data_IF_473376983578
#
_entry.id   IF_473376983578
#
_cell.length_a   1.000
_cell.length_b   1.000
_cell.length_c   1.000
_cell.angle_alpha   90.00
_cell.angle_beta   90.00
_cell.angle_gamma   90.00
#
_symmetry.space_group_name_H-M   'P 1'
#
loop_
_entity.id
_entity.type
_entity.pdbx_description
1 polymer ?
#
# COMPACT_ATOMS: atom_id res chain seq x y z
N UNK A 1 -15.16 1.19 -5.43
CA UNK A 1 -14.88 1.60 -6.46
C UNK A 1 -15.65 1.89 -7.31
N UNK A 2 -16.48 2.61 -8.50
CA UNK A 2 -17.75 2.67 -9.11
C UNK A 2 -17.07 1.61 -10.28
N UNK A 3 -18.14 0.40 -10.35
CA UNK A 3 -18.36 0.07 -11.38
C UNK A 3 -18.04 0.58 -12.63
N UNK A 4 -17.97 1.83 -13.09
CA UNK A 4 -17.71 2.09 -14.42
C UNK A 4 -16.54 2.44 -15.20
N UNK A 5 -15.34 1.95 -14.42
CA UNK A 5 -13.83 1.59 -14.41
C UNK A 5 -13.55 -0.14 -14.74
N UNK A 6 -14.12 -0.73 -14.40
CA UNK A 6 -13.98 -2.48 -14.48
C UNK A 6 -13.47 -2.83 -15.69
N UNK A 7 -12.51 -3.16 -16.18
CA UNK A 7 -12.24 -4.05 -17.90
C UNK A 7 -12.41 -5.55 -17.38
N UNK A 8 -13.00 -6.02 -18.46
CA UNK A 8 -12.68 -7.60 -19.05
C UNK A 8 -11.67 -8.45 -18.41
N UNK A 9 -11.56 -9.07 -17.76
CA UNK A 9 -10.22 -9.77 -17.22
C UNK A 9 -9.32 -10.45 -18.19
N UNK A 10 -9.76 -11.16 -19.29
CA UNK A 10 -9.30 -11.67 -20.53
C UNK A 10 -8.42 -11.13 -21.04
N UNK A 11 -9.11 -9.48 -21.85
CA UNK A 11 -8.50 -9.00 -22.67
C UNK A 11 -7.10 -8.20 -21.91
N UNK A 12 -7.66 -7.97 -20.79
CA UNK A 12 -6.70 -7.35 -20.16
C UNK A 12 -5.24 -7.71 -19.74
N UNK A 13 -5.31 -9.38 -19.36
CA UNK A 13 -4.44 -10.06 -18.71
C UNK A 13 -3.90 -10.46 -20.07
N UNK A 14 -4.74 -10.54 -22.09
CA UNK A 14 -4.01 -11.05 -22.36
C UNK A 14 -3.12 -9.69 -22.98
N UNK A 15 -3.69 -8.49 -23.11
CA UNK A 15 -3.21 -7.41 -23.80
C UNK A 15 -1.65 -7.18 -22.29
N UNK A 16 -1.62 -7.82 -20.84
CA UNK A 16 -0.15 -7.72 -20.51
C UNK A 16 0.71 -8.74 -20.83
N UNK A 17 0.12 -9.71 -21.10
CA UNK A 17 1.13 -11.16 -21.58
C UNK A 17 1.73 -10.85 -23.01
N UNK A 18 0.80 -9.86 -23.85
CA UNK A 18 1.54 -9.45 -25.10
C UNK A 18 2.34 -8.53 -25.48
N UNK A 19 2.23 -7.62 -23.99
CA UNK A 19 2.88 -6.31 -24.90
C UNK A 19 3.67 -5.59 -23.97
N UNK A 20 3.86 -6.18 -22.37
CA UNK A 20 4.60 -6.22 -21.40
C UNK A 20 5.71 -7.25 -21.66
N UNK A 21 6.49 -7.18 -21.90
CA UNK A 21 7.27 -8.21 -22.21
C UNK A 21 8.60 -8.76 -20.40
N UNK A 22 8.79 -7.56 -19.42
CA UNK A 22 8.69 -7.62 -18.35
C UNK A 22 7.75 -8.53 -17.37
N UNK A 23 6.21 -8.59 -17.61
CA UNK A 23 5.03 -9.34 -17.40
C UNK A 23 4.71 -9.99 -17.80
N UNK A 24 4.96 -10.57 -19.12
CA UNK A 24 4.72 -11.22 -19.98
C UNK A 24 4.50 -12.93 -18.93
N UNK A 25 5.20 -13.30 -18.22
CA UNK A 25 5.01 -14.48 -17.59
C UNK A 25 3.90 -14.41 -16.40
N UNK A 26 4.47 -13.91 -16.08
CA UNK A 26 2.54 -13.26 -15.08
C UNK A 26 1.58 -13.39 -15.87
N UNK A 27 1.42 -12.71 -16.77
CA UNK A 27 0.43 -12.00 -17.45
C UNK A 27 -0.54 -13.58 -18.10
N UNK A 28 0.68 -14.43 -18.69
CA UNK A 28 0.06 -15.90 -18.93
C UNK A 28 -0.17 -16.47 -17.93
N UNK A 29 0.42 -16.60 -16.71
CA UNK A 29 -0.23 -17.52 -15.71
C UNK A 29 -1.44 -17.10 -15.57
N UNK A 30 -1.82 -15.66 -15.02
CA UNK A 30 -2.94 -15.45 -14.81
C UNK A 30 -3.70 -15.46 -15.58
N UNK A 31 -3.91 -15.59 -16.62
CA UNK A 31 -4.56 -15.89 -18.25
C UNK A 31 -4.80 -17.27 -18.34
N UNK A 32 -4.43 -17.84 -17.82
CA UNK A 32 -4.46 -19.61 -17.85
C UNK A 32 -5.41 -20.08 -16.54
N UNK A 33 -4.64 -19.49 -15.47
CA UNK A 33 -5.85 -19.53 -14.45
C UNK A 33 -7.09 -19.21 -14.28
N UNK A 34 -7.34 -17.62 -15.21
CA UNK A 34 -8.65 -17.42 -15.57
C UNK A 34 -9.60 -18.06 -16.04
N UNK A 35 -8.97 -18.82 -17.31
CA UNK A 35 -9.16 -20.02 -17.69
C UNK A 35 -10.13 -21.24 -17.09
N UNK A 36 -8.59 -21.82 -15.94
CA UNK A 36 -9.40 -22.74 -15.13
C UNK A 36 -10.52 -22.38 -13.98
N UNK A 37 -10.77 -21.04 -13.82
CA UNK A 37 -11.85 -20.47 -12.68
C UNK A 37 -13.15 -20.89 -13.74
N UNK A 38 -13.14 -20.26 -15.07
CA UNK A 38 -14.41 -20.56 -16.20
C UNK A 38 -14.31 -22.24 -15.96
N UNK A 39 -13.68 -22.78 -16.80
CA UNK A 39 -13.86 -24.00 -16.90
C UNK A 39 -14.19 -25.12 -15.08
N UNK A 40 -14.29 -24.46 -14.09
CA UNK A 40 -14.48 -25.07 -12.97
C UNK A 40 -15.92 -24.58 -12.80
N UNK A 41 -16.65 -23.92 -13.69
CA UNK A 41 -18.01 -23.44 -13.82
C UNK A 41 -18.10 -22.18 -12.66
N UNK A 42 -16.89 -21.60 -11.70
CA UNK A 42 -17.11 -20.36 -10.96
C UNK A 42 -17.47 -19.44 -11.50
N UNK A 43 -17.19 -19.07 -12.51
CA UNK A 43 -17.46 -17.67 -12.63
C UNK A 43 -17.70 -18.04 -14.48
N UNK A 44 -18.05 -16.59 -15.62
CA UNK A 44 -17.95 -16.56 -16.78
C UNK A 44 -16.88 -15.60 -17.13
N UNK A 45 -16.82 -15.17 -18.69
CA UNK A 45 -15.98 -14.40 -18.74
C UNK A 45 -16.46 -13.05 -19.06
N UNK A 46 -17.45 -13.27 -19.14
CA UNK A 46 -18.21 -11.82 -19.08
C UNK A 46 -18.61 -11.02 -17.72
N UNK A 47 -18.65 -11.90 -16.76
CA UNK A 47 -18.56 -11.92 -15.17
C UNK A 47 -17.52 -11.37 -14.84
N UNK A 48 -16.43 -12.33 -15.15
CA UNK A 48 -15.02 -11.86 -14.59
C UNK A 48 -14.18 -10.26 -14.91
N UNK A 49 -14.84 -9.21 -14.56
CA UNK A 49 -14.17 -7.74 -14.81
C UNK A 49 -13.59 -7.41 -13.69
N UNK A 50 -12.27 -6.56 -13.73
CA UNK A 50 -11.75 -6.30 -12.37
C UNK A 50 -10.40 -4.99 -13.44
N UNK A 51 -9.98 -4.89 -12.68
CA UNK A 51 -8.54 -4.13 -12.92
C UNK A 51 -8.23 -3.93 -14.15
N UNK A 52 -6.99 -3.45 -14.67
CA UNK A 52 -6.00 -3.67 -16.26
C UNK A 52 -5.04 -3.96 -15.93
N UNK A 53 -4.92 -4.81 -14.95
CA UNK A 53 -3.76 -6.51 -14.31
C UNK A 53 -4.53 -7.41 -14.04
N UNK A 54 -5.62 -7.44 -13.91
CA UNK A 54 -6.83 -8.62 -13.70
C UNK A 54 -7.46 -8.72 -12.31
N UNK A 55 -7.24 -7.74 -11.51
CA UNK A 55 -7.30 -7.91 -9.88
C UNK A 55 -8.97 -8.42 -9.99
N UNK A 56 -9.99 -9.01 -9.26
CA UNK A 56 -11.04 -8.55 -9.06
C UNK A 56 -11.91 -8.68 -7.92
N UNK A 57 -13.21 -8.44 -7.68
CA UNK A 57 -14.25 -8.25 -6.86
C UNK A 57 -13.53 -7.63 -5.53
N UNK A 58 -14.45 -7.82 -4.24
CA UNK A 58 -14.23 -6.96 -2.98
C UNK A 58 -12.98 -6.55 -2.48
N UNK A 59 -12.12 -7.48 -2.93
CA UNK A 59 -10.71 -7.74 -2.45
C UNK A 59 -9.33 -7.62 -3.22
N UNK A 60 -9.93 -7.98 -4.50
CA UNK A 60 -9.24 -7.41 -5.78
C UNK A 60 -8.36 -8.69 -5.86
N UNK A 61 -9.13 -9.63 -5.62
CA UNK A 61 -8.20 -10.97 -6.44
C UNK A 61 -7.40 -11.22 -7.56
N UNK A 62 -6.43 -11.49 -7.55
CA UNK A 62 -5.77 -12.29 -8.69
C UNK A 62 -6.45 -13.52 -9.11
N UNK A 63 -6.51 -13.94 -10.23
CA UNK A 63 -6.76 -15.53 -10.66
C UNK A 63 -6.49 -16.45 -10.01
N UNK A 64 -5.21 -16.34 -10.04
CA UNK A 64 -4.08 -17.09 -8.94
C UNK A 64 -4.90 -17.30 -7.51
N UNK A 65 -5.01 -16.12 -6.48
CA UNK A 65 -5.65 -15.87 -5.67
C UNK A 65 -7.02 -16.85 -5.23
N UNK A 66 -7.42 -16.53 -6.10
CA UNK A 66 -8.93 -16.90 -6.55
C UNK A 66 -9.53 -18.73 -6.49
N UNK A 67 -8.42 -19.16 -7.54
CA UNK A 67 -7.90 -20.78 -7.57
C UNK A 67 -7.44 -21.60 -6.16
N UNK A 68 -6.85 -20.81 -5.21
CA UNK A 68 -5.39 -21.53 -4.52
C UNK A 68 -5.80 -21.01 -2.58
N UNK A 69 -6.84 -19.97 -2.96
CA UNK A 69 -6.64 -19.47 -1.74
C UNK A 69 -8.32 -19.27 -1.64
N UNK A 70 -9.03 -18.94 -2.34
CA UNK A 70 -10.77 -18.93 -2.20
C UNK A 70 -11.21 -19.64 -1.30
N UNK A 71 -12.32 -19.80 -0.67
CA UNK A 71 -13.41 -20.57 0.29
C UNK A 71 -14.48 -19.94 -0.06
N UNK A 72 -15.14 -20.91 -0.10
CA UNK A 72 -16.82 -20.79 0.37
C UNK A 72 -16.95 -20.50 1.87
N UNK A 73 -17.21 -18.98 1.81
CA UNK A 73 -17.25 -18.75 3.52
C UNK A 73 -18.38 -18.75 4.00
N UNK A 74 -19.90 -18.51 3.18
CA UNK A 74 -21.14 -18.60 3.37
C UNK A 74 -21.98 -19.74 3.36
N UNK A 75 -21.47 -20.78 2.52
CA UNK A 75 -21.36 -22.43 2.29
C UNK A 75 -22.86 -22.31 1.40
N UNK A 76 -22.71 -21.44 0.42
CA UNK A 76 -23.35 -21.32 -0.82
C UNK A 76 -23.24 -22.03 -1.89
N UNK A 77 -22.35 -22.91 -1.57
CA UNK A 77 -21.50 -23.88 -2.74
C UNK A 77 -20.78 -23.35 -3.71
N UNK A 78 -20.50 -21.93 -3.73
CA UNK A 78 -19.64 -21.33 -4.62
C UNK A 78 -18.40 -20.64 -4.08
N UNK A 79 -17.45 -20.25 -4.50
CA UNK A 79 -15.78 -19.59 -4.21
C UNK A 79 -16.57 -17.95 -5.00
N UNK A 80 -16.62 -16.84 -4.72
CA UNK A 80 -16.76 -15.71 -5.76
C UNK A 80 -16.27 -14.50 -5.02
N UNK A 81 -15.27 -13.39 -5.50
CA UNK A 81 -14.72 -12.52 -5.18
C UNK A 81 -15.86 -11.28 -5.08
N UNK A 82 -17.09 -12.00 -5.85
CA UNK A 82 -18.24 -10.90 -6.17
C UNK A 82 -19.43 -11.12 -5.34
N UNK A 83 -20.38 -10.31 -5.57
CA UNK A 83 -21.64 -10.68 -5.03
C UNK A 83 -21.36 -9.90 -3.29
N UNK A 84 -22.17 -10.73 -2.71
CA UNK A 84 -21.70 -10.66 -0.93
C UNK A 84 -20.20 -10.77 -0.80
N UNK A 85 -19.54 -9.70 0.61
CA UNK A 85 -18.03 -9.85 0.83
C UNK A 85 -18.12 -11.21 1.43
N UNK A 86 -18.88 -12.18 2.08
CA UNK A 86 -18.60 -13.02 2.78
C UNK A 86 -17.29 -14.34 2.32
N UNK A 87 -17.04 -14.47 1.25
CA UNK A 87 -15.94 -14.90 0.49
C UNK A 87 -15.21 -14.32 0.42
N UNK A 88 -14.96 -13.29 -0.12
CA UNK A 88 -13.89 -11.91 -0.35
C UNK A 88 -12.97 -12.04 1.06
N UNK A 89 -13.97 -11.57 2.08
CA UNK A 89 -13.08 -11.67 3.51
C UNK A 89 -12.69 -12.66 3.72
N UNK A 90 -13.58 -13.95 3.88
CA UNK A 90 -13.03 -15.23 4.70
C UNK A 90 -11.63 -15.76 3.80
N UNK A 91 -11.53 -15.59 2.43
CA UNK A 91 -10.58 -15.58 1.58
C UNK A 91 -9.45 -15.03 2.15
N UNK A 92 -9.53 -13.55 1.97
CA UNK A 92 -8.28 -12.74 2.50
C UNK A 92 -7.52 -12.96 3.99
N UNK A 93 -8.41 -13.28 4.97
CA UNK A 93 -8.13 -13.43 5.81
C UNK A 93 -7.39 -15.04 6.01
N UNK A 94 -7.77 -16.11 5.34
CA UNK A 94 -7.06 -17.31 4.96
C UNK A 94 -5.62 -16.98 4.33
N UNK A 95 -5.63 -16.20 3.70
CA UNK A 95 -4.29 -15.17 3.16
C UNK A 95 -3.37 -14.80 3.47
N UNK A 96 -3.93 -13.87 4.23
CA UNK A 96 -3.00 -13.45 5.50
C UNK A 96 -2.72 -14.20 6.64
N UNK A 97 -3.09 -15.16 6.99
CA UNK A 97 -2.94 -16.39 7.99
C UNK A 97 -1.93 -17.38 7.42
N UNK A 98 -2.49 -18.07 6.04
CA UNK A 98 -1.50 -18.92 5.39
C UNK A 98 -0.22 -18.52 4.42
N UNK A 99 -0.31 -17.25 3.59
CA UNK A 99 0.83 -16.64 2.83
C UNK A 99 1.02 -15.58 3.73
N UNK A 100 0.55 -14.87 4.52
CA UNK A 100 1.10 -13.37 5.03
C UNK A 100 1.55 -13.93 6.33
N UNK A 101 1.60 -15.24 6.80
CA UNK A 101 2.07 -15.15 7.81
C UNK A 101 1.60 -14.65 8.98
N UNK A 102 0.33 -13.91 8.94
CA UNK A 102 -0.41 -13.38 10.00
C UNK A 102 -0.45 -14.17 11.43
N UNK A 103 -0.32 -13.62 12.74
CA UNK A 103 0.01 -13.65 14.03
C UNK A 103 -0.95 -13.76 14.57
N UNK A 104 -2.34 -14.57 14.99
CA UNK A 104 -3.83 -14.41 16.05
C UNK A 104 -2.55 -13.67 17.23
N UNK A 105 -3.62 -12.75 17.94
CA UNK A 105 -3.41 -12.20 19.39
C UNK A 105 -2.34 -11.24 18.69
N UNK A 106 -1.67 -11.38 18.22
CA UNK A 106 -0.30 -9.76 17.97
C UNK A 106 -0.75 -8.38 17.01
N UNK A 107 -0.72 -7.15 17.73
CA UNK A 107 -1.38 -6.17 17.04
C UNK A 107 -0.33 -6.26 15.54
N UNK A 108 -0.68 -5.45 15.17
CA UNK A 108 0.46 -4.80 13.53
C UNK A 108 1.81 -3.93 14.16
N UNK A 109 1.31 -3.09 15.12
CA UNK A 109 2.41 -2.24 15.57
C UNK A 109 1.24 -0.96 16.23
N UNK A 110 1.75 0.08 16.61
CA UNK A 110 1.61 1.20 17.54
C UNK A 110 2.24 2.33 17.47
N UNK A 111 1.59 3.25 17.02
CA UNK A 111 1.93 5.04 17.15
C UNK A 111 2.95 5.32 17.93
N UNK A 112 3.67 5.72 17.90
CA UNK A 112 4.78 6.43 18.84
C UNK A 112 5.41 7.76 19.13
N UNK A 113 5.91 7.65 19.87
CA UNK A 113 6.23 9.08 20.09
C UNK A 113 8.00 9.28 21.10
N UNK A 114 9.00 10.12 21.15
CA UNK A 114 10.08 9.95 21.39
C UNK A 114 11.32 10.21 20.63
N UNK A 115 12.31 10.09 20.61
CA UNK A 115 13.42 10.51 19.89
C UNK A 115 13.24 9.94 18.81
N UNK A 116 13.82 10.46 17.63
CA UNK A 116 13.70 9.86 16.08
C UNK A 116 15.17 9.53 15.93
N UNK A 117 16.17 9.09 16.94
CA UNK A 117 17.49 8.91 16.37
C UNK A 117 17.56 7.78 15.37
N UNK A 118 18.94 7.05 15.80
CA UNK A 118 18.96 5.87 14.62
C UNK A 118 17.52 4.85 14.68
N UNK A 119 16.91 4.84 13.77
CA UNK A 119 15.88 3.84 13.40
C UNK A 119 16.23 2.77 12.73
N UNK A 120 17.21 2.69 12.41
CA UNK A 120 17.73 1.35 11.37
C UNK A 120 17.16 0.11 11.96
N UNK A 121 17.36 -1.15 11.30
CA UNK A 121 16.78 -2.22 11.88
C UNK A 121 15.33 -2.58 12.50
N UNK A 122 15.85 -3.93 13.09
CA UNK A 122 14.69 -4.45 13.91
C UNK A 122 15.33 -4.52 15.22
N UNK A 123 14.29 -3.93 16.26
CA UNK A 123 14.59 -4.20 17.62
C UNK A 123 13.49 -4.90 18.90
N UNK A 124 14.01 -4.83 20.01
CA UNK A 124 12.67 -5.52 20.94
C UNK A 124 12.20 -4.40 21.16
N UNK A 125 10.79 -4.29 21.65
CA UNK A 125 9.76 -2.78 22.02
C UNK A 125 10.31 -2.85 23.64
N UNK A 126 11.23 -3.81 24.01
CA UNK A 126 12.13 -3.23 25.38
C UNK A 126 13.33 -2.28 25.26
N UNK A 127 14.24 -2.97 23.98
CA UNK A 127 15.12 -2.24 23.16
C UNK A 127 14.61 -0.60 22.48
N UNK A 128 13.38 -0.41 22.44
CA UNK A 128 12.77 0.65 22.20
C UNK A 128 12.51 1.44 22.51
N UNK A 129 12.09 0.96 23.72
CA UNK A 129 11.51 1.40 25.02
C UNK A 129 12.82 2.45 25.80
N UNK A 130 13.81 1.83 25.84
CA UNK A 130 15.01 1.88 26.91
C UNK A 130 15.80 3.04 26.07
N UNK A 131 15.36 3.15 24.98
CA UNK A 131 16.16 4.17 24.10
C UNK A 131 14.94 5.60 23.93
N UNK A 132 13.95 5.69 25.03
CA UNK A 132 13.33 6.57 24.81
C UNK A 132 11.71 6.77 24.22
N UNK A 133 11.78 5.68 23.39
CA UNK A 133 9.92 5.34 22.12
C UNK A 133 9.33 5.20 23.26
N UNK A 134 7.97 5.86 23.08
CA UNK A 134 6.80 5.39 24.00
C UNK A 134 5.33 5.17 23.15
N UNK A 135 4.54 4.55 23.28
CA UNK A 135 3.21 4.57 22.66
C UNK A 135 3.09 5.74 22.65
N UNK A 136 2.00 6.31 21.92
CA UNK A 136 1.53 7.85 21.51
C UNK A 136 -0.15 7.75 22.66
N UNK A 137 -0.46 6.28 23.04
CA UNK A 137 -1.77 6.60 23.68
C UNK A 137 -1.24 6.04 24.65
N UNK A 138 0.15 6.52 25.65
CA UNK A 138 0.56 5.74 26.82
C UNK A 138 0.54 4.82 27.48
N UNK A 139 0.22 4.00 26.98
CA UNK A 139 -0.12 2.40 27.54
C UNK A 139 1.77 2.05 27.02
N UNK A 140 1.79 0.78 28.00
CA UNK A 140 3.22 -0.11 27.92
C UNK A 140 2.84 -0.73 26.52
N UNK A 141 3.88 -1.62 26.29
CA UNK A 141 3.80 -2.34 24.71
C UNK A 141 3.49 -3.64 25.96
N UNK A 142 2.57 -4.53 24.90
CA UNK A 142 2.14 -5.66 25.87
C UNK A 142 3.06 -6.73 25.96
N UNK A 143 4.05 -6.67 24.60
CA UNK A 143 4.96 -7.97 25.08
C UNK A 143 6.40 -7.43 24.56
N UNK A 144 7.60 -6.92 25.36
CA UNK A 144 8.47 -6.19 25.52
C UNK A 144 9.39 -7.14 24.44
N UNK A 145 9.51 -8.54 24.32
CA UNK A 145 10.66 -9.04 24.07
C UNK A 145 10.22 -9.28 22.17
N UNK A 146 8.81 -9.23 22.20
CA UNK A 146 8.29 -8.73 20.78
C UNK A 146 9.57 -7.52 19.98
N UNK A 147 9.46 -7.73 18.35
CA UNK A 147 10.41 -6.81 17.79
C UNK A 147 9.57 -5.85 16.86
N UNK A 148 10.21 -4.88 16.72
CA UNK A 148 9.36 -4.05 15.33
C UNK A 148 10.77 -3.23 14.86
N UNK A 149 9.71 -2.68 13.72
CA UNK A 149 10.55 -2.20 13.24
C UNK A 149 9.97 -0.09 13.36
N UNK A 150 10.76 0.68 13.52
CA UNK A 150 10.76 2.01 13.31
C UNK A 150 10.54 2.26 12.07
N UNK A 151 9.39 3.37 11.43
CA UNK A 151 8.90 3.61 10.18
C UNK A 151 8.32 4.99 10.39
N UNK A 152 8.89 6.17 9.68
CA UNK A 152 8.19 7.38 9.49
C UNK A 152 7.83 7.62 8.10
N UNK A 153 6.38 8.00 8.10
CA UNK A 153 5.66 8.07 6.89
C UNK A 153 6.43 8.83 6.31
N UNK A 154 5.96 9.91 6.85
CA UNK A 154 6.79 11.52 6.10
C UNK A 154 7.33 12.45 7.41
N UNK A 155 7.79 13.01 7.26
CA UNK A 155 8.61 14.10 8.28
C UNK A 155 7.62 14.44 8.91
N UNK A 156 7.55 15.14 10.50
CA UNK A 156 6.89 15.86 11.12
C UNK A 156 5.71 15.26 11.08
N UNK A 157 5.37 14.20 10.57
CA UNK A 157 3.98 13.02 10.92
C UNK A 157 4.28 11.95 11.68
N UNK A 158 3.58 11.36 11.78
CA UNK A 158 3.12 10.04 13.10
C UNK A 158 4.49 9.02 12.76
N UNK A 159 4.79 8.47 13.84
CA UNK A 159 5.96 7.45 13.70
C UNK A 159 5.38 5.79 14.23
N UNK A 160 5.71 5.00 13.42
CA UNK A 160 5.52 3.75 13.85
C UNK A 160 6.34 3.19 14.22
N UNK A 161 5.75 2.06 15.16
CA UNK A 161 6.99 0.49 15.41
C UNK A 161 6.14 -0.46 14.87
N UNK A 162 6.28 -0.96 13.48
CA UNK A 162 6.01 -2.05 12.92
C UNK A 162 6.55 -3.31 13.39
N UNK A 163 5.13 -4.35 13.60
CA UNK A 163 4.95 -5.76 13.73
C UNK A 163 5.28 -6.30 12.71
N UNK A 164 5.46 -7.87 13.26
CA UNK A 164 4.99 -8.88 12.08
C UNK A 164 3.93 -8.61 11.17
N UNK A 165 2.51 -8.35 11.74
CA UNK A 165 1.42 -8.93 11.26
C UNK A 165 1.28 -7.25 10.45
N UNK A 166 1.87 -6.11 10.68
CA UNK A 166 2.13 -5.19 9.37
C UNK A 166 2.71 -5.82 8.01
N UNK A 167 3.98 -6.77 8.00
CA UNK A 167 4.02 -7.18 6.62
C UNK A 167 3.06 -8.25 6.41
N UNK A 168 2.42 -8.97 6.90
CA UNK A 168 1.42 -10.23 6.83
C UNK A 168 0.61 -9.01 5.67
N UNK A 169 -0.33 -7.81 6.21
CA UNK A 169 -0.67 -7.45 5.49
C UNK A 169 -0.15 -7.00 4.16
N UNK A 170 0.97 -6.15 4.33
CA UNK A 170 2.11 -5.73 3.30
C UNK A 170 2.35 -7.05 2.31
N UNK A 171 2.09 -7.69 2.49
CA UNK A 171 1.95 -8.99 1.36
C UNK A 171 1.32 -9.27 0.72
N UNK A 172 -0.65 -8.94 1.04
CA UNK A 172 -1.37 -8.18 0.01
C UNK A 172 -0.95 -7.37 -0.74
N UNK A 173 -0.43 -6.28 -0.47
CA UNK A 173 -0.15 -5.54 -1.08
C UNK A 173 1.06 -4.33 -1.07
N UNK A 174 2.25 -4.75 -1.62
CA UNK A 174 3.46 -4.28 -1.21
C UNK A 174 3.02 -2.46 -0.78
N UNK A 175 2.76 -2.02 -0.64
CA UNK A 175 2.01 -0.35 -0.51
C UNK A 175 2.54 -0.24 1.44
N UNK A 176 3.33 0.08 1.84
CA UNK A 176 3.20 0.83 3.31
C UNK A 176 2.43 1.64 3.64
N UNK A 177 1.86 2.30 2.46
CA UNK A 177 0.95 3.45 3.03
C UNK A 177 -0.82 2.35 2.56
N UNK A 178 -1.07 1.41 1.91
CA UNK A 178 -2.01 0.49 1.89
C UNK A 178 -2.01 -0.14 3.34
N UNK A 179 -0.60 -0.49 3.33
CA UNK A 179 -0.72 -1.72 4.78
C UNK A 179 -1.25 -0.95 6.14
N UNK A 180 -0.49 0.38 6.38
CA UNK A 180 -0.83 0.94 7.22
C UNK A 180 -2.44 1.58 7.28
N UNK A 181 -2.84 1.90 6.42
CA UNK A 181 -4.84 2.41 6.00
C UNK A 181 -5.68 0.86 6.35
N UNK A 182 -4.84 -0.33 5.77
CA UNK A 182 -5.67 -1.46 6.25
C UNK A 182 -5.39 -1.85 7.43
N UNK A 183 -4.67 -1.91 8.94
CA UNK A 183 -4.05 -1.79 9.43
C UNK A 183 -5.31 -0.87 10.74
N UNK A 184 -4.97 0.12 10.11
CA UNK A 184 -5.63 1.62 11.03
C UNK A 184 -7.13 1.36 11.05
N UNK A 185 -7.67 0.56 9.76
CA UNK A 185 -9.00 0.42 9.57
C UNK A 185 -9.65 -0.70 10.66
N UNK A 186 -8.42 -1.60 10.55
CA UNK A 186 -8.88 -2.62 11.52
C UNK A 186 -9.13 -2.21 12.88
N UNK A 187 -8.25 -1.47 13.56
CA UNK A 187 -8.34 -0.77 14.53
C UNK A 187 -9.66 0.33 14.55
N UNK A 188 -9.67 0.75 13.85
CA UNK A 188 -11.29 1.54 13.62
C UNK A 188 -12.38 0.85 14.13
N UNK A 189 -12.27 0.22 13.11
CA UNK A 189 -13.72 -1.05 13.28
C UNK A 189 -13.65 -1.61 14.88
N UNK A 190 -12.36 -2.26 15.33
CA UNK A 190 -12.68 -2.41 16.79
C UNK A 190 -12.39 -1.40 17.79
N UNK A 191 -12.93 -0.18 17.32
CA UNK A 191 -13.39 0.81 17.99
C UNK A 191 -12.13 2.18 18.67
N UNK A 192 -11.24 1.88 18.16
CA UNK A 192 -10.16 2.63 18.32
C UNK A 192 -9.56 3.74 17.52
N UNK A 193 -9.21 4.85 18.28
CA UNK A 193 -9.13 6.03 18.11
C UNK A 193 -8.32 6.54 16.83
N UNK A 194 -8.64 7.70 16.32
CA UNK A 194 -7.67 8.20 14.87
C UNK A 194 -6.13 8.42 15.43
N UNK A 195 -5.22 8.26 14.81
CA UNK A 195 -3.60 8.61 14.83
C UNK A 195 -3.67 9.64 16.42
N UNK A 196 -2.69 9.74 17.21
CA UNK A 196 -2.83 11.12 18.33
C UNK A 196 -2.18 12.11 17.37
N UNK A 197 -1.07 11.67 16.71
CA UNK A 197 -0.10 13.16 15.69
C UNK A 197 -1.42 12.81 14.05
N UNK A 198 -1.75 13.93 13.48
CA UNK A 198 -1.82 13.90 11.88
C UNK A 198 -1.10 14.14 11.24
N UNK A 199 -1.15 13.22 10.34
CA UNK A 199 -0.11 13.73 9.33
C UNK A 199 0.29 14.92 8.54
N UNK A 200 1.38 15.68 8.53
CA UNK A 200 1.47 16.93 8.10
C UNK A 200 0.61 17.24 6.42
N UNK A 201 0.35 18.12 6.31
CA UNK A 201 -0.35 18.70 5.40
C UNK A 201 -1.64 18.63 5.32
N UNK A 202 -2.63 19.67 5.71
CA UNK A 202 -4.18 19.25 5.30
C UNK A 202 -3.88 20.21 3.01
N UNK A 203 -2.87 20.03 2.76
CA UNK A 203 -2.94 20.10 1.64
C UNK A 203 -3.78 18.87 0.43
N UNK A 204 -4.72 19.27 -0.48
CA UNK A 204 -4.61 18.53 -1.60
C UNK A 204 -3.69 17.45 -2.43
N UNK A 205 -4.08 16.37 -2.82
CA UNK A 205 -2.80 15.74 -3.37
C UNK A 205 -2.88 16.94 -4.79
N UNK A 206 -1.62 17.00 -5.64
CA UNK A 206 -1.36 17.58 -6.85
C UNK A 206 -2.54 16.38 -7.95
N UNK A 207 -2.91 17.49 -8.46
CA UNK A 207 -3.94 16.71 -9.86
C UNK A 207 -2.04 16.28 -11.19
N UNK A 208 -2.61 15.38 -11.93
CA UNK A 208 -2.03 14.83 -13.21
C UNK A 208 -1.02 15.92 -13.46
N UNK A 209 -2.12 17.12 -13.97
CA UNK A 209 -1.19 18.33 -14.85
C UNK A 209 -0.35 18.74 -13.54
N UNK A 210 -0.63 18.85 -12.61
CA UNK A 210 0.26 19.44 -11.49
C UNK A 210 1.43 18.55 -11.29
N UNK A 211 1.67 17.27 -11.11
CA UNK A 211 1.97 16.32 -11.15
C UNK A 211 3.40 16.79 -12.50
N UNK A 212 3.04 16.77 -13.60
CA UNK A 212 3.69 16.97 -14.79
C UNK A 212 4.21 18.01 -14.81
N UNK A 213 3.82 19.23 -14.34
CA UNK A 213 4.44 20.67 -14.11
C UNK A 213 5.72 20.41 -13.43
N UNK A 214 5.32 20.18 -12.09
CA UNK A 214 6.78 20.22 -11.20
C UNK A 214 7.47 18.87 -11.83
N UNK A 215 7.48 17.83 -12.12
CA UNK A 215 8.53 17.12 -12.95
C UNK A 215 9.27 17.90 -13.94
N UNK A 216 8.28 18.81 -14.99
CA UNK A 216 8.91 19.64 -15.97
C UNK A 216 10.04 20.71 -15.26
N UNK A 217 9.26 21.35 -14.47
CA UNK A 217 9.99 21.95 -13.43
C UNK A 217 11.54 21.98 -12.72
N UNK A 218 11.49 20.33 -12.16
CA UNK A 218 12.41 20.18 -11.48
C UNK A 218 13.64 19.95 -12.82
N UNK A 219 13.23 19.24 -13.25
CA UNK A 219 14.33 18.51 -14.94
C UNK A 219 15.01 19.95 -15.15
N UNK A 220 14.20 21.12 -15.86
CA UNK A 220 14.70 22.48 -15.95
C UNK A 220 15.50 22.93 -15.37
N UNK A 221 15.12 22.92 -13.91
CA UNK A 221 16.76 23.31 -12.70
C UNK A 221 17.26 22.25 -12.70
N UNK A 222 17.40 21.15 -13.55
CA UNK A 222 18.85 20.57 -13.11
C UNK A 222 18.28 19.43 -12.53
N UNK A 223 17.19 18.81 -11.90
CA UNK A 223 17.04 17.21 -10.86
C UNK A 223 16.13 16.86 -12.02
N UNK A 224 16.42 15.74 -12.40
CA UNK A 224 16.57 14.42 -13.27
C UNK A 224 14.94 13.60 -12.98
N UNK A 225 13.92 13.81 -13.03
CA UNK A 225 12.42 13.10 -12.51
C UNK A 225 12.70 11.63 -13.56
N UNK A 226 13.25 11.26 -14.77
CA UNK A 226 13.05 10.12 -15.29
C UNK A 226 11.91 10.43 -16.07
N UNK A 227 11.23 11.49 -16.21
CA UNK A 227 10.33 11.83 -17.52
C UNK A 227 9.40 12.95 -16.73
N UNK A 228 7.99 13.31 -17.62
CA UNK A 228 7.21 14.11 -17.25
C UNK A 228 6.04 13.40 -17.02
N UNK A 229 5.75 12.00 -16.78
CA UNK A 229 4.42 11.46 -17.27
C UNK A 229 3.16 11.56 -16.25
N UNK A 230 3.70 12.68 -15.18
CA UNK A 230 2.46 12.50 -14.12
C UNK A 230 2.65 11.42 -12.97
N UNK A 231 3.56 10.60 -12.98
CA UNK A 231 3.41 9.43 -11.57
C UNK A 231 4.89 9.79 -10.69
N UNK A 232 4.68 9.88 -9.84
CA UNK A 232 5.80 10.11 -8.68
C UNK A 232 6.45 8.96 -8.88
N UNK A 233 7.06 8.38 -9.18
CA UNK A 233 8.32 7.20 -9.23
C UNK A 233 9.66 7.13 -8.33
N UNK A 234 10.07 6.74 -7.91
CA UNK A 234 11.83 6.81 -7.34
C UNK A 234 12.63 7.65 -7.72
N UNK A 235 12.91 8.11 -9.28
CA UNK A 235 13.59 9.27 -9.75
C UNK A 235 13.06 10.65 -9.52
N UNK A 236 11.56 10.44 -9.30
CA UNK A 236 11.45 12.05 -9.23
C UNK A 236 11.33 12.39 -7.78
N UNK A 237 11.02 11.22 -7.01
CA UNK A 237 10.64 11.36 -5.32
C UNK A 237 12.41 11.65 -5.23
N UNK A 238 13.52 11.28 -5.69
CA UNK A 238 14.84 11.63 -5.18
C UNK A 238 14.91 12.87 -5.95
N UNK A 239 15.00 13.40 -7.17
CA UNK A 239 14.60 14.83 -7.72
C UNK A 239 14.16 15.96 -6.66
N UNK A 240 12.65 15.53 -6.04
CA UNK A 240 12.00 16.57 -5.30
C UNK A 240 12.89 16.83 -3.93
N UNK A 241 13.21 15.53 -3.34
CA UNK A 241 14.35 15.22 -2.00
C UNK A 241 15.68 16.19 -2.30
N UNK A 242 16.47 16.35 -3.53
CA UNK A 242 17.49 17.12 -3.76
C UNK A 242 17.50 18.65 -3.81
N UNK A 243 15.68 18.84 -5.08
CA UNK A 243 15.24 19.86 -5.20
C UNK A 243 15.46 20.64 -3.39
N UNK A 244 14.23 19.90 -2.63
CA UNK A 244 14.22 20.44 -1.39
C UNK A 244 15.39 20.60 -0.35
N UNK A 245 16.39 19.74 -0.61
CA UNK A 245 17.97 20.14 0.42
C UNK A 245 18.14 21.39 -0.52
N UNK A 246 18.74 21.72 -1.69
CA UNK A 246 19.12 22.56 -2.39
C UNK A 246 18.87 24.06 -2.42
N UNK A 247 17.16 23.96 -1.80
CA UNK A 247 16.54 24.99 -1.67
C UNK A 247 15.98 25.37 -0.40
N UNK A 248 16.50 24.53 0.64
CA UNK A 248 15.95 24.85 2.16
C UNK A 248 14.75 24.93 2.69
N UNK A 249 13.96 23.57 1.59
CA UNK A 249 12.94 23.79 1.92
C UNK A 249 12.60 22.28 2.77
N UNK A 250 12.45 22.78 4.14
CA UNK A 250 12.22 21.20 4.80
C UNK A 250 10.98 20.65 5.17
N UNK A 251 10.30 19.28 5.31
CA UNK A 251 11.56 18.48 5.56
C UNK A 251 11.98 17.51 3.87
N UNK A 252 13.38 17.24 3.86
CA UNK A 252 13.44 17.09 2.45
C UNK A 252 13.81 15.66 2.29
N UNK A 253 12.10 15.34 1.88
CA UNK A 253 11.27 13.93 2.64
C UNK A 253 11.37 13.42 0.73
N UNK A 254 11.72 13.94 0.01
CA UNK A 254 11.20 13.91 -1.67
C UNK A 254 9.48 14.04 -1.72
N UNK A 255 8.66 14.56 -1.25
CA UNK A 255 6.81 14.29 -1.45
C UNK A 255 6.92 15.98 -2.05
N UNK A 256 6.37 15.53 -3.54
CA UNK A 256 6.39 16.50 -4.04
C UNK A 256 4.69 17.32 -3.82
N UNK A 257 4.54 18.00 -2.22
CA UNK A 257 3.15 18.71 -2.43
C UNK A 257 3.15 20.01 -2.70
N UNK A 258 2.34 20.61 -2.91
CA UNK A 258 1.62 21.76 -2.89
C UNK A 258 2.50 23.35 -3.00
N UNK A 259 3.43 22.79 -1.81
CA UNK A 259 4.89 24.10 -1.31
C UNK A 259 5.98 23.72 -2.06
N UNK A 260 6.41 22.61 -2.93
CA UNK A 260 7.14 22.50 -3.71
C UNK A 260 6.79 23.03 -5.13
N UNK A 261 5.97 22.57 -5.41
CA UNK A 261 5.24 23.16 -6.35
C UNK A 261 5.09 24.69 -6.71
N UNK A 262 4.69 25.69 -5.58
CA UNK A 262 5.32 26.40 -5.45
C UNK A 262 6.21 27.22 -5.48
N UNK A 263 6.94 26.56 -4.42
CA UNK A 263 8.60 26.64 -4.79
C UNK A 263 9.22 27.10 -6.16
N UNK A 264 8.92 25.39 -7.13
CA UNK A 264 9.22 25.66 -8.53
C UNK A 264 8.68 26.72 -9.36
N UNK A 265 7.51 26.95 -8.92
CA UNK A 265 6.86 28.16 -9.81
C UNK A 265 7.35 29.69 -9.51
N UNK A 266 8.01 30.02 -8.84
CA UNK A 266 8.65 31.26 -8.02
C UNK A 266 10.36 31.10 -8.40
N UNK A 267 10.58 30.08 -9.61
CA UNK A 267 11.89 30.53 -9.71
C UNK A 267 13.10 29.76 -8.50
N UNK A 268 12.40 28.62 -8.11
CA UNK A 268 13.68 27.84 -7.47
C UNK A 268 14.81 26.99 -7.87
#
# INVERSE_FOLDING_TARGET
MQQNHMRPVFPSLAALAWREPRRKPYGETELINALRIVDKGWSTPQEMRGSWAGAMGHTQWMPEVWLNVGIDYDGDGRVSPFGKPDDALGSTAKYLVNRGKYRPHQHWGYEVTGPGGDISGSRSYLAWSRSGVARADGKPFPDMEASATMWVPVAGGPKFLLGPNFYAVKSYNPSMNYALAICHLGDRILGAGPFAQPFPGSERALTLAEVQDMQTRLTRAGFDTGGTDGRVGNDTMQAIRDFQLKTGLLPADGYGGLKVLARLRQGG
#
